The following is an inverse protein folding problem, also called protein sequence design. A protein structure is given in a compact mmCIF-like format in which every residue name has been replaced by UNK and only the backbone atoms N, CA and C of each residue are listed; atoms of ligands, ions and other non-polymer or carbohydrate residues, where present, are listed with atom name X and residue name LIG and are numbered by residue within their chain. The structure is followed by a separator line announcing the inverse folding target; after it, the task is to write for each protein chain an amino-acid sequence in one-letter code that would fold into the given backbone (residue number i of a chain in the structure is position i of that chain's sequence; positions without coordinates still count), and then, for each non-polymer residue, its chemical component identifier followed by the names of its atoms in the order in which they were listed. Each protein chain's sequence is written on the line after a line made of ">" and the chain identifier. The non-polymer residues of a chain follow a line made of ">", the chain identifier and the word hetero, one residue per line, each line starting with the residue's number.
data_IF_910371184836
#
_entry.id   IF_910371184836
#
_cell.length_a   1.000
_cell.length_b   1.000
_cell.length_c   1.000
_cell.angle_alpha   90.00
_cell.angle_beta   90.00
_cell.angle_gamma   90.00
#
_symmetry.space_group_name_H-M   'P 1'
#
loop_
_entity.id
_entity.type
_entity.pdbx_description
1 polymer ?
#
# COMPACT_ATOMS: atom_id res chain seq x y z
N UNK A 1 -26.94 5.27 -65.94
CA UNK A 1 -25.54 5.24 -65.88
C UNK A 1 -25.25 6.87 -65.19
N UNK A 2 -24.24 6.53 -64.23
CA UNK A 2 -23.54 5.56 -63.67
C UNK A 2 -23.57 6.17 -62.05
N UNK A 3 -23.58 5.00 -60.93
CA UNK A 3 -22.72 4.45 -60.28
C UNK A 3 -21.91 5.97 -59.80
N UNK A 4 -21.87 6.44 -58.41
CA UNK A 4 -21.04 7.78 -57.78
C UNK A 4 -21.43 7.89 -56.50
N UNK A 5 -22.13 7.01 -55.91
CA UNK A 5 -22.48 7.47 -54.25
C UNK A 5 -22.50 6.81 -53.00
N UNK A 6 -21.88 5.48 -53.27
CA UNK A 6 -21.53 4.46 -52.06
C UNK A 6 -20.27 4.17 -51.84
N UNK A 7 -19.45 4.90 -51.48
CA UNK A 7 -17.68 4.26 -50.85
C UNK A 7 -17.10 4.99 -50.05
N UNK A 8 -18.74 5.37 -49.28
CA UNK A 8 -18.08 5.48 -47.50
C UNK A 8 -19.16 5.09 -46.06
N UNK A 9 -19.64 4.02 -46.59
CA UNK A 9 -20.43 3.34 -45.40
C UNK A 9 -19.99 2.21 -44.96
N UNK A 10 -18.88 1.44 -45.34
CA UNK A 10 -18.41 -0.36 -45.12
C UNK A 10 -17.39 -0.22 -44.39
N UNK A 11 -17.07 0.59 -43.43
CA UNK A 11 -15.23 0.40 -42.02
C UNK A 11 -15.72 1.01 -40.96
N UNK A 12 -16.97 0.58 -40.60
CA UNK A 12 -17.35 0.24 -39.24
C UNK A 12 -18.25 -0.95 -39.09
N UNK A 13 -17.56 -2.00 -38.79
CA UNK A 13 -17.95 -3.56 -38.37
C UNK A 13 -16.75 -4.52 -38.68
N UNK A 14 -15.75 -4.70 -37.91
CA UNK A 14 -15.26 -6.13 -38.29
C UNK A 14 -14.39 -5.77 -36.91
N UNK A 15 -14.69 -5.88 -35.52
CA UNK A 15 -13.85 -6.51 -34.69
C UNK A 15 -13.68 -8.11 -34.22
N UNK A 16 -13.17 -8.45 -35.17
CA UNK A 16 -12.75 -9.69 -35.29
C UNK A 16 -12.48 -10.23 -33.46
N UNK A 17 -13.37 -10.96 -32.94
CA UNK A 17 -13.34 -11.33 -31.52
C UNK A 17 -11.86 -12.45 -31.45
N UNK A 18 -10.80 -12.12 -30.87
CA UNK A 18 -10.24 -13.31 -30.92
C UNK A 18 -10.48 -14.73 -30.23
N UNK A 19 -10.90 -15.97 -30.60
CA UNK A 19 -11.53 -17.41 -30.12
C UNK A 19 -10.29 -17.33 -28.57
N UNK A 20 -11.43 -17.67 -27.37
CA UNK A 20 -10.80 -17.59 -26.42
C UNK A 20 -9.88 -18.68 -26.09
N UNK A 21 -9.68 -20.11 -26.99
CA UNK A 21 -8.90 -20.95 -27.13
C UNK A 21 -7.66 -20.87 -27.51
N UNK A 22 -7.15 -19.54 -28.50
CA UNK A 22 -6.08 -19.24 -28.68
C UNK A 22 -5.29 -18.51 -28.06
N UNK A 23 -6.17 -18.02 -26.71
CA UNK A 23 -5.66 -17.06 -25.46
C UNK A 23 -4.78 -18.50 -24.46
N UNK A 24 -5.97 -19.48 -24.59
CA UNK A 24 -5.49 -20.42 -23.33
C UNK A 24 -4.46 -21.29 -23.67
N UNK A 25 -4.32 -21.72 -25.57
CA UNK A 25 -2.90 -22.43 -25.46
C UNK A 25 -1.97 -21.47 -24.90
N UNK A 26 -1.86 -20.07 -25.87
CA UNK A 26 -0.94 -19.10 -25.61
C UNK A 26 -0.51 -19.20 -23.91
N UNK A 27 -1.20 -19.08 -23.53
CA UNK A 27 -1.15 -18.96 -21.82
C UNK A 27 -0.97 -20.56 -20.97
N UNK A 28 -0.87 -21.36 -21.92
CA UNK A 28 -0.40 -22.77 -21.63
C UNK A 28 1.02 -22.85 -21.54
N UNK A 29 1.59 -22.31 -22.60
CA UNK A 29 2.78 -22.38 -23.30
C UNK A 29 3.40 -21.45 -22.73
N UNK A 30 2.91 -20.22 -22.16
CA UNK A 30 3.84 -19.53 -21.09
C UNK A 30 3.89 -20.11 -19.94
N UNK A 31 2.80 -20.63 -19.43
CA UNK A 31 3.35 -21.31 -18.43
C UNK A 31 3.80 -22.40 -18.42
N UNK A 32 4.49 -22.83 -18.77
CA UNK A 32 5.49 -24.19 -19.21
C UNK A 32 7.02 -23.33 -19.01
N UNK A 33 6.92 -22.27 -19.71
CA UNK A 33 8.31 -21.40 -19.91
C UNK A 33 8.13 -20.80 -18.85
N UNK A 34 6.99 -19.95 -18.48
CA UNK A 34 7.78 -19.21 -17.15
C UNK A 34 6.10 -19.84 -16.07
N UNK A 35 6.42 -20.96 -15.34
CA UNK A 35 5.84 -21.10 -14.34
C UNK A 35 5.15 -20.33 -13.46
N UNK A 36 4.06 -19.91 -13.10
CA UNK A 36 3.57 -19.61 -11.30
C UNK A 36 4.34 -19.80 -10.20
N UNK A 37 5.61 -18.70 -9.53
CA UNK A 37 5.96 -18.79 -8.56
C UNK A 37 5.69 -18.60 -7.50
N UNK A 38 5.49 -18.73 -6.57
CA UNK A 38 5.12 -18.25 -5.08
C UNK A 38 6.28 -16.95 -5.02
N UNK A 39 4.82 -16.31 -4.49
CA UNK A 39 5.62 -14.47 -4.14
C UNK A 39 6.69 -14.49 -2.67
N UNK A 40 6.50 -15.44 -2.17
CA UNK A 40 7.33 -15.58 -0.81
C UNK A 40 8.66 -16.43 -1.11
N UNK A 41 8.06 -17.59 -1.60
CA UNK A 41 9.44 -18.92 -1.64
C UNK A 41 10.12 -19.64 -3.11
N UNK A 42 9.82 -18.50 -3.86
CA UNK A 42 9.82 -18.63 -5.54
C UNK A 42 10.02 -20.33 -5.49
N UNK A 43 8.94 -21.31 -4.91
CA UNK A 43 8.65 -22.91 -5.68
C UNK A 43 7.46 -22.14 -6.82
N UNK A 44 7.73 -23.51 -7.91
CA UNK A 44 6.61 -23.40 -8.64
C UNK A 44 5.01 -23.88 -7.74
N UNK A 45 4.15 -23.13 -8.01
CA UNK A 45 2.58 -23.61 -7.89
C UNK A 45 1.85 -23.79 -9.33
N UNK A 46 0.67 -24.49 -8.33
CA UNK A 46 0.00 -25.18 -9.71
C UNK A 46 -0.97 -24.53 -9.76
N UNK A 47 -1.26 -23.17 -9.48
CA UNK A 47 -1.93 -22.28 -9.87
C UNK A 47 -1.78 -20.46 -9.75
N UNK A 48 -3.04 -20.14 -9.75
CA UNK A 48 -2.55 -18.13 -10.04
C UNK A 48 -2.64 -17.60 -8.61
N UNK A 49 -2.29 -18.90 -7.41
CA UNK A 49 -2.61 -18.54 -6.31
C UNK A 49 -0.96 -17.89 -5.83
N UNK A 50 -0.93 -16.16 -5.19
CA UNK A 50 0.17 -15.34 -5.25
C UNK A 50 1.15 -15.87 -4.23
N UNK A 51 0.79 -17.24 -3.04
CA UNK A 51 1.50 -17.62 -2.26
C UNK A 51 1.13 -19.20 -2.15
N UNK A 52 2.39 -20.00 -2.06
CA UNK A 52 2.15 -21.33 -1.71
C UNK A 52 1.27 -21.79 -0.28
N UNK A 53 1.09 -22.99 0.22
CA UNK A 53 0.13 -22.83 1.54
C UNK A 53 1.24 -23.02 2.44
N UNK A 54 2.50 -23.11 2.85
CA UNK A 54 3.40 -22.98 3.35
C UNK A 54 3.79 -21.30 3.66
N UNK A 55 3.97 -20.20 2.85
CA UNK A 55 4.00 -19.40 2.55
C UNK A 55 2.98 -18.88 3.61
N UNK A 56 1.47 -19.30 2.75
CA UNK A 56 0.30 -18.39 3.07
C UNK A 56 0.13 -18.79 4.80
N UNK A 57 0.58 -19.79 5.30
CA UNK A 57 0.22 -19.73 7.02
C UNK A 57 1.51 -19.36 7.51
N UNK A 58 2.29 -19.14 7.15
CA UNK A 58 3.94 -17.91 7.65
C UNK A 58 3.41 -16.81 7.40
N UNK A 59 2.33 -15.96 7.06
CA UNK A 59 1.85 -14.92 7.14
C UNK A 59 1.31 -14.50 8.66
N UNK A 60 1.42 -13.71 9.57
CA UNK A 60 0.81 -13.76 10.52
C UNK A 60 -0.24 -12.49 10.54
N UNK A 61 -0.94 -12.40 9.85
CA UNK A 61 -2.18 -11.42 9.34
C UNK A 61 -2.60 -11.04 11.11
N UNK A 62 -3.18 -9.91 11.05
CA UNK A 62 -3.40 -9.11 12.11
C UNK A 62 -5.21 -8.89 11.30
N UNK A 63 -5.98 -9.49 12.24
CA UNK A 63 -7.11 -9.25 12.20
C UNK A 63 -7.88 -8.44 13.92
N UNK A 64 -9.15 -8.42 13.95
CA UNK A 64 -9.68 -8.21 15.41
C UNK A 64 -9.82 -9.51 16.15
N UNK A 65 -9.59 -8.91 17.28
CA UNK A 65 -9.33 -8.34 18.30
C UNK A 65 -7.74 -7.28 17.92
N UNK A 66 -8.00 -5.86 17.67
CA UNK A 66 -6.81 -5.33 17.63
C UNK A 66 -7.03 -3.55 18.62
N UNK A 67 -5.93 -2.89 18.84
CA UNK A 67 -6.30 -1.53 19.50
C UNK A 67 -6.91 -0.52 18.00
N UNK A 68 -8.34 0.53 18.73
CA UNK A 68 -9.15 1.34 17.82
C UNK A 68 -7.88 2.30 16.80
N UNK A 69 -6.68 2.69 17.58
CA UNK A 69 -5.94 4.18 16.94
C UNK A 69 -4.60 3.07 16.81
N UNK A 70 -3.66 1.99 17.16
CA UNK A 70 -2.63 1.54 16.74
C UNK A 70 -2.62 0.42 15.63
N UNK A 71 -3.87 -0.60 16.01
CA UNK A 71 -3.96 -1.59 15.27
C UNK A 71 -3.09 -2.47 15.48
N UNK A 72 -2.16 -2.49 17.09
CA UNK A 72 -1.67 -3.52 17.62
C UNK A 72 -2.75 -4.50 18.17
N UNK A 73 -2.53 -6.03 17.32
CA UNK A 73 -3.25 -6.91 17.70
C UNK A 73 -3.14 -7.09 19.16
N UNK A 74 -4.98 -7.73 20.05
CA UNK A 74 -4.87 -8.32 21.46
C UNK A 74 -5.11 -9.74 21.41
N UNK A 75 -4.34 -10.16 22.81
CA UNK A 75 -4.16 -11.57 22.68
C UNK A 75 -5.98 -11.95 23.20
N UNK A 76 -6.83 -10.91 23.72
CA UNK A 76 -8.29 -11.03 23.89
C UNK A 76 -9.30 -10.21 23.31
N UNK A 77 -10.31 -10.30 23.40
CA UNK A 77 -11.53 -9.02 22.93
C UNK A 77 -11.77 -8.57 24.27
N UNK A 78 -11.53 -7.63 24.11
CA UNK A 78 -11.51 -6.29 25.21
C UNK A 78 -12.82 -5.43 24.93
N UNK A 79 -13.93 -5.62 23.81
CA UNK A 79 -14.95 -4.99 23.57
C UNK A 79 -14.69 -3.99 22.41
N UNK A 80 -15.55 -3.19 22.19
CA UNK A 80 -15.25 -2.30 21.21
C UNK A 80 -14.83 -0.59 21.37
N UNK A 81 -14.01 -0.25 20.96
CA UNK A 81 -13.29 1.11 20.90
C UNK A 81 -12.07 0.45 22.43
N UNK A 82 -11.42 -0.43 22.30
CA UNK A 82 -10.31 -0.67 22.90
C UNK A 82 -9.25 0.01 22.22
N UNK A 83 -8.31 0.34 23.43
CA UNK A 83 -6.80 1.40 22.58
C UNK A 83 -6.04 1.23 23.98
N UNK A 84 -4.86 0.61 23.45
CA UNK A 84 -4.04 -0.31 23.92
C UNK A 84 -2.72 0.76 24.50
N UNK A 85 -2.47 0.24 25.66
CA UNK A 85 -1.49 1.13 27.19
C UNK A 85 -0.45 2.08 25.83
N UNK A 86 -0.06 1.33 25.27
CA UNK A 86 0.93 2.37 24.17
C UNK A 86 0.08 3.47 23.94
N UNK A 87 -1.13 3.30 22.80
CA UNK A 87 -1.70 4.71 22.28
C UNK A 87 -2.11 5.54 23.23
N UNK A 88 -2.24 5.02 24.61
CA UNK A 88 -2.96 5.95 26.24
C UNK A 88 -0.81 6.97 26.02
N UNK A 89 -0.20 6.03 26.28
CA UNK A 89 0.75 6.80 27.02
C UNK A 89 1.42 8.06 25.90
N UNK A 90 1.35 7.62 24.55
CA UNK A 90 1.83 7.54 23.43
C UNK A 90 0.89 8.00 22.30
N UNK A 91 -0.29 8.82 22.28
CA UNK A 91 -0.98 9.43 21.08
C UNK A 91 -0.58 10.05 19.62
N UNK A 92 -0.69 9.12 18.62
CA UNK A 92 -0.13 9.50 17.54
C UNK A 92 -0.69 10.43 17.04
N UNK A 93 0.08 11.29 15.61
CA UNK A 93 -0.72 12.17 15.17
C UNK A 93 -1.85 11.98 14.29
N UNK A 94 -2.08 10.62 14.37
CA UNK A 94 -3.26 10.42 13.42
C UNK A 94 -4.32 9.43 13.93
N UNK A 95 -5.03 9.29 13.40
CA UNK A 95 -6.52 8.66 13.90
C UNK A 95 -6.42 6.99 14.73
N UNK A 96 -5.87 6.76 13.19
CA UNK A 96 -6.15 5.40 13.19
C UNK A 96 -4.94 4.72 12.58
N UNK A 97 -4.30 3.25 12.94
CA UNK A 97 -3.57 2.58 11.99
C UNK A 97 -4.05 1.18 11.51
N UNK A 98 -3.58 0.82 10.60
CA UNK A 98 -4.24 -0.72 9.84
C UNK A 98 -3.00 -0.78 9.47
N UNK A 99 -3.37 -2.21 9.40
CA UNK A 99 -2.00 -3.28 8.91
C UNK A 99 -2.24 -4.03 8.66
N UNK A 100 -1.69 -4.92 7.47
CA UNK A 100 -2.00 -6.61 6.99
C UNK A 100 -1.62 -7.57 8.09
N UNK A 101 -0.03 -7.28 8.40
CA UNK A 101 0.21 -8.49 8.59
C UNK A 101 1.41 -7.87 10.02
N UNK A 102 1.81 -8.82 10.88
CA UNK A 102 3.02 -8.27 11.63
C UNK A 102 4.66 -8.60 10.64
N UNK A 103 5.66 -7.35 10.76
CA UNK A 103 6.77 -7.82 9.79
C UNK A 103 7.23 -8.94 10.05
N UNK A 104 7.18 -9.97 9.97
CA UNK A 104 7.49 -11.00 9.98
C UNK A 104 7.65 -12.06 9.21
N UNK A 105 8.02 -13.47 9.37
CA UNK A 105 8.49 -14.46 8.07
C UNK A 105 8.18 -14.12 6.64
N UNK A 106 6.74 -14.23 5.68
CA UNK A 106 6.67 -14.43 4.47
C UNK A 106 6.31 -12.67 4.68
N UNK A 107 5.41 -12.09 5.27
CA UNK A 107 4.77 -10.53 5.09
C UNK A 107 6.46 -9.62 4.97
N UNK A 108 7.51 -10.07 5.73
CA UNK A 108 9.12 -9.37 5.79
C UNK A 108 9.40 -10.02 4.19
N UNK A 109 9.67 -10.78 3.60
CA UNK A 109 9.91 -11.08 2.28
C UNK A 109 9.42 -10.14 1.33
N UNK A 110 8.04 -10.29 1.24
CA UNK A 110 7.33 -9.80 0.41
C UNK A 110 7.48 -8.49 0.53
N UNK A 111 7.52 -7.78 1.36
CA UNK A 111 8.11 -6.22 1.54
C UNK A 111 9.11 -6.21 1.42
N UNK A 112 9.84 -7.02 1.30
CA UNK A 112 11.79 -6.98 1.12
C UNK A 112 11.89 -6.92 -0.95
N UNK A 113 10.79 -8.00 -1.35
CA UNK A 113 10.79 -8.30 -2.85
C UNK A 113 10.25 -6.99 -3.58
N UNK A 114 9.44 -6.48 -2.92
CA UNK A 114 8.88 -5.18 -3.08
C UNK A 114 10.01 -3.90 -3.15
N UNK A 115 10.87 -4.13 -2.23
CA UNK A 115 11.53 -3.27 -1.78
C UNK A 115 12.86 -2.90 -3.33
N UNK A 116 13.48 -4.54 -3.99
CA UNK A 116 14.69 -4.68 -3.93
C UNK A 116 14.74 -5.29 -5.04
N UNK A 117 13.55 -5.91 -5.40
CA UNK A 117 13.71 -7.05 -7.02
C UNK A 117 12.92 -6.65 -7.57
N UNK A 118 12.12 -5.26 -7.83
CA UNK A 118 11.02 -4.66 -9.12
C UNK A 118 10.02 -5.40 -9.42
N UNK A 119 9.64 -6.08 -8.41
CA UNK A 119 8.31 -7.14 -8.23
C UNK A 119 7.19 -6.38 -8.18
N UNK A 120 6.98 -5.30 -9.05
CA UNK A 120 5.46 -4.43 -8.85
C UNK A 120 4.89 -5.39 -8.54
N UNK A 121 4.79 -6.84 -9.94
CA UNK A 121 3.49 -7.70 -9.95
C UNK A 121 2.41 -7.69 -8.46
N UNK A 122 4.01 -7.74 -7.22
CA UNK A 122 3.29 -7.76 -5.92
C UNK A 122 2.38 -6.73 -5.29
N UNK A 123 2.66 -5.57 -5.58
CA UNK A 123 2.00 -4.48 -5.52
C UNK A 123 0.22 -4.46 -5.59
N UNK A 124 0.05 -5.35 -6.78
CA UNK A 124 -1.51 -5.41 -6.66
C UNK A 124 -1.84 -6.57 -6.04
N UNK A 125 -1.45 -7.73 -5.51
CA UNK A 125 -2.04 -8.67 -4.58
C UNK A 125 -1.69 -7.65 -2.98
N UNK A 126 -0.81 -7.27 -2.69
CA UNK A 126 -0.53 -6.55 -1.51
C UNK A 126 -1.70 -5.48 -0.89
N UNK A 127 -1.50 -4.55 -2.06
CA UNK A 127 -2.57 -3.53 -1.91
C UNK A 127 -4.40 -4.32 -1.64
N UNK A 128 -5.18 -5.36 -2.71
CA UNK A 128 -5.92 -5.74 -2.48
C UNK A 128 -6.05 -6.90 -0.68
N UNK A 129 -4.91 -7.00 0.27
CA UNK A 129 -5.07 -7.44 1.49
C UNK A 129 -4.79 -6.02 2.15
N UNK A 130 -4.17 -5.41 1.78
CA UNK A 130 -4.18 -3.66 2.42
C UNK A 130 -5.65 -2.74 2.34
N UNK A 131 -6.41 -3.18 1.31
CA UNK A 131 -8.05 -2.79 1.45
C UNK A 131 -9.10 -3.77 2.20
N UNK A 132 -8.64 -4.99 2.74
CA UNK A 132 -9.12 -6.23 2.88
C UNK A 132 -8.83 -5.24 4.95
N UNK A 133 -7.31 -5.41 5.36
CA UNK A 133 -7.10 -5.10 6.10
C UNK A 133 -7.43 -3.21 6.65
N UNK A 134 -7.91 -2.59 5.58
CA UNK A 134 -8.26 -1.42 6.27
C UNK A 134 -9.61 -1.08 6.82
N UNK A 135 -10.32 -2.08 7.37
CA UNK A 135 -11.75 -2.43 7.73
C UNK A 135 -12.62 -0.87 8.25
N UNK A 136 -12.96 -1.13 6.63
CA UNK A 136 -14.10 -0.07 5.89
C UNK A 136 -12.90 1.60 5.85
N UNK A 137 -11.84 1.58 6.21
CA UNK A 137 -11.33 3.33 6.33
C UNK A 137 -11.17 3.70 4.67
N UNK A 138 -10.78 2.98 4.20
CA UNK A 138 -10.39 3.34 2.64
C UNK A 138 -11.81 3.30 1.80
N UNK A 139 -12.92 2.47 2.54
CA UNK A 139 -13.78 2.85 1.52
C UNK A 139 -14.67 4.13 1.98
N UNK A 140 -14.51 4.44 3.38
CA UNK A 140 -14.79 5.83 4.39
C UNK A 140 -13.84 7.13 3.85
N UNK A 141 -13.03 6.74 3.00
CA UNK A 141 -11.87 8.29 2.73
C UNK A 141 -12.17 9.04 1.53
N UNK A 142 -11.51 10.42 1.75
CA UNK A 142 -12.21 10.95 0.34
C UNK A 142 -10.68 11.08 -0.68
N UNK A 143 -9.81 10.77 -0.16
CA UNK A 143 -8.13 10.34 -0.92
C UNK A 143 -7.53 9.38 -0.33
N UNK A 144 -6.57 9.17 -1.36
CA UNK A 144 -5.30 8.31 -0.80
C UNK A 144 -3.87 8.84 -1.29
N UNK A 145 -3.37 9.26 -0.15
CA UNK A 145 -1.79 9.72 -0.22
C UNK A 145 -0.95 8.88 0.19
N UNK A 146 0.07 8.33 -0.91
CA UNK A 146 1.39 7.22 -0.45
C UNK A 146 2.54 8.57 0.60
N UNK A 147 3.24 7.86 1.17
CA UNK A 147 4.08 8.12 1.80
C UNK A 147 5.66 8.82 0.92
N UNK A 148 6.08 9.90 0.77
CA UNK A 148 7.03 10.19 -0.47
C UNK A 148 8.37 10.05 0.04
N UNK A 149 8.88 9.06 -0.95
CA UNK A 149 10.43 8.85 -0.54
C UNK A 149 11.42 9.76 -0.74
N UNK A 150 12.34 9.66 -0.41
CA UNK A 150 13.59 10.96 -0.99
C UNK A 150 13.97 10.91 -2.18
N UNK A 151 14.02 12.11 -2.95
CA UNK A 151 14.43 11.82 -4.23
C UNK A 151 15.80 10.85 -4.56
N UNK A 152 16.76 11.02 -3.71
CA UNK A 152 17.92 10.27 -3.92
C UNK A 152 18.16 9.02 -3.57
N UNK A 153 16.35 8.25 -3.22
CA UNK A 153 16.50 6.91 -3.10
C UNK A 153 15.32 6.45 -4.29
N UNK A 154 14.74 7.30 -4.40
CA UNK A 154 13.60 7.26 -5.72
C UNK A 154 14.48 7.22 -7.26
N UNK A 155 16.17 7.83 -7.37
CA UNK A 155 16.70 7.41 -8.21
C UNK A 155 17.77 6.03 -8.11
N UNK A 156 18.12 6.20 -7.12
CA UNK A 156 18.49 4.54 -6.44
C UNK A 156 17.62 3.52 -7.11
N UNK A 157 16.44 3.52 -6.54
CA UNK A 157 15.74 2.30 -7.03
C UNK A 157 14.54 2.24 -7.51
N UNK A 158 14.18 3.49 -8.70
CA UNK A 158 13.72 3.24 -10.42
C UNK A 158 12.00 3.74 -9.59
N UNK A 159 11.61 3.35 -8.39
CA UNK A 159 10.13 3.61 -7.91
C UNK A 159 9.74 4.11 -6.69
N UNK A 160 8.90 4.74 -6.31
CA UNK A 160 8.40 4.39 -4.83
C UNK A 160 7.33 3.63 -4.63
N UNK A 161 7.50 2.86 -3.59
CA UNK A 161 7.03 1.55 -3.15
C UNK A 161 5.40 1.85 -2.78
N UNK A 162 5.38 2.91 -1.71
CA UNK A 162 4.12 3.49 -1.20
C UNK A 162 3.21 4.17 -2.09
N UNK A 163 4.19 4.52 -2.92
CA UNK A 163 3.44 4.72 -4.22
C UNK A 163 2.39 4.02 -5.02
N UNK A 164 3.02 2.88 -5.39
CA UNK A 164 3.07 1.56 -6.45
C UNK A 164 1.88 0.67 -5.36
N UNK A 165 1.98 0.88 -4.08
CA UNK A 165 0.64 0.11 -3.09
C UNK A 165 -0.76 1.14 -3.23
N UNK A 166 0.00 2.32 -3.48
CA UNK A 166 -1.27 3.77 -3.21
C UNK A 166 -1.89 3.68 -4.62
N UNK A 167 -1.24 3.47 -5.55
CA UNK A 167 -2.13 3.32 -7.03
C UNK A 167 -2.89 2.00 -7.30
N UNK A 168 -2.15 0.92 -7.05
CA UNK A 168 -3.15 -0.60 -7.20
C UNK A 168 -4.61 -0.52 -5.76
N UNK A 169 -3.95 0.82 -5.16
CA UNK A 169 -5.19 0.53 -3.78
C UNK A 169 -6.20 1.05 -4.20
N UNK A 170 -5.44 2.86 -4.85
CA UNK A 170 -6.88 3.78 -5.29
C UNK A 170 -7.68 2.80 -6.80
N UNK A 171 -6.98 1.88 -7.17
CA UNK A 171 -8.00 1.54 -8.29
C UNK A 171 -8.80 0.30 -7.99
N UNK A 172 -9.07 -0.51 -6.88
CA UNK A 172 -9.50 -1.32 -6.55
C UNK A 172 -9.99 -0.80 -5.65
N UNK A 173 -10.02 0.27 -4.80
CA UNK A 173 -11.21 1.21 -4.63
C UNK A 173 -11.90 2.56 -4.81
N UNK A 174 -11.64 2.44 -6.11
CA UNK A 174 -12.33 3.73 -6.89
C UNK A 174 -12.00 5.07 -6.66
N UNK A 175 -11.39 4.93 -5.29
CA UNK A 175 -10.63 6.55 -4.79
C UNK A 175 -9.94 7.00 -5.27
N UNK A 176 -9.71 8.58 -5.29
CA UNK A 176 -8.81 9.56 -6.09
C UNK A 176 -7.38 9.31 -5.17
N UNK A 177 -6.15 9.04 -5.79
CA UNK A 177 -4.81 8.71 -5.81
C UNK A 177 -4.24 10.31 -5.70
N UNK A 178 -3.56 11.07 -4.90
CA UNK A 178 -3.27 11.94 -4.58
C UNK A 178 -1.40 12.20 -4.22
N UNK A 179 -0.60 11.60 -5.23
CA UNK A 179 0.62 11.39 -5.04
C UNK A 179 1.72 12.69 -5.61
N UNK A 180 1.16 13.44 -5.81
CA UNK A 180 1.73 14.67 -6.12
C UNK A 180 1.39 15.60 -4.32
N UNK A 181 1.01 15.39 -3.92
CA UNK A 181 0.09 16.13 -2.79
C UNK A 181 1.04 16.65 -1.78
N UNK A 182 1.84 15.45 -0.57
CA UNK A 182 2.37 15.26 0.00
C UNK A 182 4.61 15.34 -0.41
N UNK A 183 5.00 15.88 -0.07
CA UNK A 183 6.79 15.33 -0.84
C UNK A 183 7.06 15.49 0.60
N UNK A 184 8.54 15.14 0.28
CA UNK A 184 9.69 14.77 1.40
C UNK A 184 10.64 16.07 1.03
N UNK A 185 10.70 16.72 1.86
CA UNK A 185 11.67 17.83 1.37
C UNK A 185 13.12 18.53 2.29
N UNK A 186 13.24 17.36 3.21
CA UNK A 186 14.39 17.41 3.65
C UNK A 186 15.35 15.59 3.45
N UNK A 187 16.44 15.84 3.17
CA UNK A 187 17.44 14.29 3.97
C UNK A 187 17.39 14.32 4.92
N UNK A 188 16.85 13.03 4.76
CA UNK A 188 17.08 12.34 5.97
C UNK A 188 18.00 10.86 6.33
N UNK A 189 18.97 10.72 7.00
CA UNK A 189 20.08 9.79 7.25
C UNK A 189 19.06 8.47 7.17
N UNK A 190 19.59 7.02 7.27
CA UNK A 190 19.46 5.84 6.96
C UNK A 190 18.83 5.82 8.41
N UNK A 191 17.77 5.30 8.97
CA UNK A 191 17.30 5.01 10.32
C UNK A 191 17.27 3.64 10.75
N UNK A 192 18.32 3.00 10.46
CA UNK A 192 19.21 1.79 10.55
C UNK A 192 20.21 1.97 11.57
N UNK A 193 20.01 1.60 12.28
CA UNK A 193 21.16 1.76 13.77
C UNK A 193 20.56 2.90 14.87
N UNK A 194 19.47 3.26 14.51
CA UNK A 194 18.96 4.54 14.98
C UNK A 194 18.22 4.12 16.07
N UNK A 195 17.61 4.61 17.61
CA UNK A 195 17.18 4.75 18.81
C UNK A 195 15.64 5.06 17.87
N UNK A 196 14.28 5.08 18.68
CA UNK A 196 13.32 5.60 18.29
C UNK A 196 13.60 7.28 18.40
N UNK A 197 13.60 7.60 19.56
CA UNK A 197 14.01 8.91 19.67
C UNK A 197 14.87 9.36 18.64
N UNK A 198 16.02 8.88 18.27
CA UNK A 198 16.77 9.75 16.81
C UNK A 198 15.64 9.51 15.96
N UNK A 199 15.31 8.24 15.49
CA UNK A 199 14.47 8.04 14.38
C UNK A 199 13.35 9.07 14.07
N UNK A 200 12.56 9.48 15.39
CA UNK A 200 11.34 10.61 15.18
C UNK A 200 11.93 12.26 15.14
N UNK A 201 13.40 12.43 15.45
CA UNK A 201 14.42 13.53 15.06
C UNK A 201 14.81 14.19 13.88
N UNK A 202 15.26 12.69 13.30
CA UNK A 202 16.14 12.38 11.70
C UNK A 202 14.35 13.02 10.61
N UNK A 203 13.42 12.65 11.02
CA UNK A 203 12.30 12.91 10.38
C UNK A 203 11.55 14.27 10.48
N UNK A 204 11.80 14.81 11.70
CA UNK A 204 10.94 16.00 11.95
C UNK A 204 11.08 17.25 10.73
N UNK A 205 9.96 17.79 10.57
CA UNK A 205 9.92 18.85 9.64
C UNK A 205 10.35 18.31 8.20
N UNK A 206 10.41 16.80 7.87
CA UNK A 206 11.05 16.13 6.17
C UNK A 206 9.69 16.45 5.64
N UNK A 207 8.67 16.30 6.42
CA UNK A 207 7.29 16.53 5.15
C UNK A 207 6.80 17.47 4.96
N UNK A 208 6.60 17.76 4.03
CA UNK A 208 5.23 19.23 3.88
C UNK A 208 4.27 18.98 2.35
N UNK A 209 3.03 20.04 2.40
CA UNK A 209 2.57 19.75 1.62
C UNK A 209 2.99 20.09 -0.09
N UNK A 210 2.84 20.14 -1.43
CA UNK A 210 3.31 20.97 -2.58
C UNK A 210 2.68 21.62 -2.45
N UNK A 211 2.72 22.98 -2.87
CA UNK A 211 2.57 24.50 -2.88
C UNK A 211 1.10 24.59 -4.24
N UNK A 212 0.58 25.20 -3.56
CA UNK A 212 -0.80 25.34 -3.46
C UNK A 212 -1.67 23.61 -3.76
N UNK A 213 -1.30 22.66 -3.05
CA UNK A 213 -2.27 21.64 -2.85
C UNK A 213 -3.28 21.36 -1.32
N UNK A 214 -2.97 22.41 -0.67
CA UNK A 214 -3.77 22.71 1.07
C UNK A 214 -5.06 22.15 0.31
N UNK A 215 -5.96 22.67 -0.44
CA UNK A 215 -6.92 22.63 -0.60
C UNK A 215 -7.56 20.59 -1.59
N UNK A 216 -6.28 19.97 -1.54
CA UNK A 216 -6.39 18.59 -1.81
C UNK A 216 -6.72 17.86 -0.82
N UNK A 217 -6.68 18.21 0.96
CA UNK A 217 -6.84 17.42 1.77
C UNK A 217 -7.45 18.25 2.94
N UNK A 218 -7.62 19.98 3.03
CA UNK A 218 -8.39 20.51 3.80
C UNK A 218 -9.81 20.19 3.82
N UNK A 219 -10.02 19.70 5.19
CA UNK A 219 -11.57 18.83 5.55
C UNK A 219 -11.63 17.66 5.06
N UNK A 220 -10.82 16.92 4.78
CA UNK A 220 -10.81 15.75 4.04
C UNK A 220 -10.17 14.72 5.26
N UNK A 221 -10.84 12.96 4.55
CA UNK A 221 -10.30 12.08 5.27
C UNK A 221 -9.60 11.17 4.47
N UNK A 222 -8.22 11.19 4.85
CA UNK A 222 -7.11 11.30 3.87
C UNK A 222 -6.54 9.19 4.64
N UNK A 223 -6.01 9.10 3.56
CA UNK A 223 -5.84 7.58 4.07
C UNK A 223 -4.34 7.25 3.82
N UNK A 224 -3.50 7.66 3.71
CA UNK A 224 -2.16 7.56 4.48
C UNK A 224 -1.40 6.06 3.81
N UNK A 225 -0.71 5.96 2.81
CA UNK A 225 0.29 4.62 2.87
C UNK A 225 1.38 4.24 2.47
N UNK A 226 1.75 3.73 3.52
CA UNK A 226 3.30 3.22 3.48
C UNK A 226 3.37 1.84 3.45
N UNK A 227 4.88 1.31 3.53
CA UNK A 227 4.69 -0.29 3.61
C UNK A 227 4.78 -1.08 4.62
N UNK A 228 6.02 -0.33 5.32
CA UNK A 228 6.16 -0.66 6.81
C UNK A 228 6.20 0.22 7.48
N UNK A 229 5.31 -0.04 9.17
CA UNK A 229 5.15 1.23 10.27
C UNK A 229 5.85 -0.17 11.13
N UNK A 230 6.99 0.84 11.31
CA UNK A 230 7.87 0.27 13.03
C UNK A 230 7.62 1.80 13.71
N UNK A 231 8.30 2.39 14.07
CA UNK A 231 8.62 3.11 15.32
C UNK A 231 7.68 4.30 15.04
N UNK A 232 7.29 4.67 13.69
CA UNK A 232 5.89 5.02 13.16
C UNK A 232 6.57 6.64 13.56
N UNK A 233 7.64 6.99 13.20
CA UNK A 233 8.62 8.25 12.93
C UNK A 233 8.16 8.87 11.33
N UNK A 234 7.87 8.09 10.74
CA UNK A 234 8.18 8.26 8.87
C UNK A 234 6.63 9.07 8.84
N UNK A 235 5.85 7.97 9.32
CA UNK A 235 4.12 8.01 9.24
C UNK A 235 3.79 9.00 9.87
N UNK A 236 4.13 9.04 11.14
CA UNK A 236 3.70 10.23 12.46
C UNK A 236 4.12 11.85 11.83
N UNK A 237 5.27 11.65 11.13
CA UNK A 237 5.50 13.09 10.59
C UNK A 237 4.61 13.61 9.09
N UNK A 238 4.37 12.78 8.41
CA UNK A 238 3.67 12.94 7.42
C UNK A 238 2.08 13.02 7.83
N UNK A 239 1.67 12.57 8.69
CA UNK A 239 0.67 12.91 9.17
C UNK A 239 0.27 14.32 9.94
N UNK A 240 1.20 14.61 10.34
CA UNK A 240 1.61 15.73 11.28
C UNK A 240 1.14 16.81 9.90
N UNK A 241 2.11 16.75 8.81
CA UNK A 241 2.03 17.57 7.74
C UNK A 241 0.52 17.40 7.59
N UNK A 242 -0.15 16.87 6.84
CA UNK A 242 -1.42 16.37 6.48
C UNK A 242 -2.60 16.94 7.29
N UNK A 243 -1.93 16.94 8.77
CA UNK A 243 -3.17 17.70 9.86
C UNK A 243 -3.00 19.28 9.59
N UNK A 244 -1.77 19.32 9.72
CA UNK A 244 -1.31 21.16 9.74
C UNK A 244 -2.01 22.23 8.72
N UNK A 245 -2.40 20.76 7.87
CA UNK A 245 -2.95 21.60 6.01
C UNK A 245 -4.12 21.36 6.35
N UNK A 246 -5.29 20.90 7.47
CA UNK A 246 -6.38 20.54 7.74
C UNK A 246 -7.31 19.39 7.75
N UNK A 247 -6.53 18.29 7.70
CA UNK A 247 -7.09 16.73 7.09
C UNK A 247 -8.02 17.23 8.40
N UNK A 248 -9.39 16.16 8.08
CA UNK A 248 -10.36 16.03 9.28
C UNK A 248 -10.17 14.60 9.90
N UNK A 249 -9.27 13.31 8.81
CA UNK A 249 -8.83 12.20 9.95
C UNK A 249 -8.09 11.73 8.68
N UNK A 250 -7.02 11.14 9.39
CA UNK A 250 -6.00 10.97 9.21
C UNK A 250 -5.54 9.67 9.35
N UNK A 251 -5.97 8.76 8.50
CA UNK A 251 -5.80 7.16 8.77
C UNK A 251 -4.28 6.40 7.90
N UNK A 252 -3.78 6.01 9.00
CA UNK A 252 -2.10 5.40 8.45
C UNK A 252 -2.85 3.63 7.93
N UNK A 253 -2.13 3.18 6.63
CA UNK A 253 -2.30 1.99 6.10
C UNK A 253 -1.10 1.49 5.45
N UNK A 254 -0.69 0.71 6.02
CA UNK A 254 0.81 -0.10 6.12
C UNK A 254 0.33 -1.51 5.85
N UNK A 255 1.58 -2.13 4.56
CA UNK A 255 1.19 -3.89 4.70
C UNK A 255 1.82 -4.55 5.96
N UNK A 256 2.75 -3.80 6.93
CA UNK A 256 3.32 -4.50 7.45
C UNK A 256 3.54 -3.38 8.62
N UNK A 257 3.69 -4.73 10.26
CA UNK A 257 3.78 -3.71 11.26
C UNK A 257 5.24 -4.21 11.86
N UNK A 258 5.91 -3.92 12.19
CA UNK A 258 7.09 -4.34 13.53
C UNK A 258 5.78 -4.34 15.13
N UNK A 259 5.88 -5.41 15.68
CA UNK A 259 4.96 -5.15 17.01
C UNK A 259 6.11 -5.32 17.68
N UNK A 260 6.16 -4.96 19.21
CA UNK A 260 7.16 -5.35 20.24
C UNK A 260 6.04 -6.69 20.91
N UNK A 261 6.13 -7.52 21.24
CA UNK A 261 5.53 -8.09 21.91
C UNK A 261 4.68 -9.71 21.21
N UNK A 262 4.83 -10.84 22.39
CA UNK A 262 4.08 -12.04 22.08
C UNK A 262 2.91 -11.64 21.30
N UNK A 263 2.35 -11.86 19.78
CA UNK A 263 0.99 -12.13 19.91
C UNK A 263 0.13 -12.96 21.04
#
# INVERSE_FOLDING_TARGET
>A
MGAGESLFSGLLSKSAAVPAAAGDMWRAVFRMVYPPTCAGCTRMTGGEGALCADCWRDVAFIDRPFCEVLGIPFARDHGDGFVSAQAIAEPPPFDRLRAVASHEGTARKLVHRLKYQDRTDLARLMALWMLRASDGTVDACDCIVPVPLHRNRFLRRRFNQSAELARHLARASGKPLLAGTLLRVKPTERQVGLSALARRDNVRGAFALAPGRETDVHGRRVVLVDDVYTTGATVGAASRALRRAGAADVTVLTFAMAISGPI
#
